data_IF_540221688567
#
_entry.id   IF_540221688567
#
_cell.length_a   1.000
_cell.length_b   1.000
_cell.length_c   1.000
_cell.angle_alpha   90.00
_cell.angle_beta   90.00
_cell.angle_gamma   90.00
#
_symmetry.space_group_name_H-M   'P 1'
#
loop_
_entity.id
_entity.type
_entity.pdbx_description
1 polymer ?
#
# COMPACT_ATOMS: atom_id res chain seq x y z
N UNK A 1 9.95 25.84 49.21
CA UNK A 1 8.74 25.26 48.78
C UNK A 1 8.12 25.78 47.19
N UNK A 2 9.25 25.85 46.20
CA UNK A 2 9.57 26.26 45.01
C UNK A 2 9.13 25.18 43.92
N UNK A 3 9.27 23.42 44.65
CA UNK A 3 9.45 22.29 43.71
C UNK A 3 7.82 21.61 43.36
N UNK A 4 7.26 22.09 44.38
CA UNK A 4 5.70 21.62 44.39
C UNK A 4 4.96 22.28 43.16
N UNK A 5 4.61 23.69 43.33
CA UNK A 5 4.39 24.28 41.97
C UNK A 5 4.25 23.97 40.68
N UNK A 6 5.44 24.07 40.32
CA UNK A 6 6.27 23.60 39.08
C UNK A 6 5.38 22.20 38.47
N UNK A 7 5.61 21.18 39.30
CA UNK A 7 4.85 19.51 39.20
C UNK A 7 3.60 19.96 38.59
N UNK A 8 3.09 20.98 39.50
CA UNK A 8 1.02 20.85 39.58
C UNK A 8 0.84 21.80 38.62
N UNK A 9 1.73 22.37 38.26
CA UNK A 9 1.34 23.71 36.83
C UNK A 9 2.23 22.90 35.35
N UNK A 10 3.09 21.61 35.35
CA UNK A 10 2.87 21.51 34.54
C UNK A 10 1.90 19.89 34.30
N UNK A 11 1.75 19.44 35.01
CA UNK A 11 0.48 18.50 34.95
C UNK A 11 -1.12 18.84 34.61
N UNK A 12 -1.17 20.48 35.04
CA UNK A 12 -2.31 21.02 34.90
C UNK A 12 -2.26 21.34 33.10
N UNK A 13 -1.12 21.80 32.82
CA UNK A 13 -0.78 21.88 31.64
C UNK A 13 -1.21 20.33 30.45
N UNK A 14 -0.50 19.51 31.75
CA UNK A 14 -0.58 18.15 30.41
C UNK A 14 -2.11 17.60 30.51
N UNK A 15 -2.85 17.98 31.38
CA UNK A 15 -4.43 17.15 31.72
C UNK A 15 -5.37 18.54 31.11
N UNK A 16 -4.83 20.33 30.38
CA UNK A 16 -5.53 20.53 29.66
C UNK A 16 -5.48 20.47 28.19
N UNK A 17 -4.27 19.76 27.80
CA UNK A 17 -4.40 19.66 26.06
C UNK A 17 -4.77 18.70 26.06
N UNK A 18 -5.39 17.50 26.85
CA UNK A 18 -5.90 16.24 26.60
C UNK A 18 -7.01 16.36 26.34
N UNK A 19 -7.71 17.44 27.00
CA UNK A 19 -9.25 17.84 26.99
C UNK A 19 -9.57 18.78 25.24
N UNK A 20 -8.49 18.88 25.07
CA UNK A 20 -8.67 20.15 23.48
C UNK A 20 -9.08 19.24 22.39
N UNK A 21 -9.96 19.17 21.54
CA UNK A 21 -10.25 18.47 20.26
C UNK A 21 -8.95 18.36 19.34
N UNK A 22 -8.43 17.57 18.34
CA UNK A 22 -7.39 17.49 17.97
C UNK A 22 -7.60 18.42 16.94
N UNK A 23 -6.87 19.59 16.62
CA UNK A 23 -6.68 20.14 15.52
C UNK A 23 -4.97 20.63 14.71
N UNK A 24 -4.94 19.20 13.72
CA UNK A 24 -3.43 19.80 12.93
C UNK A 24 -2.99 21.06 12.82
N UNK A 25 -3.79 22.16 13.04
CA UNK A 25 -3.91 23.62 12.74
C UNK A 25 -2.34 24.17 13.56
N UNK A 26 -2.60 23.49 14.82
CA UNK A 26 -2.01 23.63 16.39
C UNK A 26 -0.26 23.26 16.33
N UNK A 27 -0.20 22.29 14.70
CA UNK A 27 1.50 21.88 14.99
C UNK A 27 1.66 22.89 14.23
N UNK A 28 3.55 23.17 14.19
CA UNK A 28 4.51 24.00 14.33
C UNK A 28 5.41 23.65 12.63
N UNK A 29 5.28 22.18 12.94
CA UNK A 29 6.14 21.32 12.04
C UNK A 29 5.74 20.19 12.18
N UNK A 30 5.76 19.20 11.11
CA UNK A 30 5.94 17.79 10.75
C UNK A 30 5.97 16.89 11.88
N UNK A 31 7.27 17.24 12.84
CA UNK A 31 7.00 16.27 13.80
C UNK A 31 6.20 16.16 15.05
N UNK A 32 5.64 17.78 15.53
CA UNK A 32 5.06 17.86 16.06
C UNK A 32 3.35 17.00 15.47
N UNK A 33 3.24 17.55 14.35
CA UNK A 33 1.89 16.95 13.84
C UNK A 33 2.29 15.66 13.88
N UNK A 34 3.08 15.16 13.66
CA UNK A 34 3.44 13.47 13.68
C UNK A 34 2.84 12.97 14.95
N UNK A 35 3.49 13.96 16.12
CA UNK A 35 3.48 13.56 17.47
C UNK A 35 1.78 13.30 18.32
N UNK A 36 1.46 14.72 17.62
CA UNK A 36 -0.25 14.62 17.84
C UNK A 36 -1.13 13.54 17.50
N UNK A 37 -0.67 13.36 16.10
CA UNK A 37 -1.51 11.79 15.40
C UNK A 37 -1.24 11.36 16.22
N UNK A 38 -0.15 10.38 16.66
CA UNK A 38 0.00 9.42 17.40
C UNK A 38 -0.76 9.61 18.53
N UNK A 39 -0.74 10.76 19.23
CA UNK A 39 -1.70 10.71 20.87
C UNK A 39 -3.12 11.01 20.18
N UNK A 40 -3.37 11.46 19.23
CA UNK A 40 -4.73 11.50 18.66
C UNK A 40 -5.51 9.82 18.34
N UNK A 41 -4.47 9.44 17.49
CA UNK A 41 -5.09 7.69 17.16
C UNK A 41 -5.29 6.89 18.41
N UNK A 42 -4.78 7.30 19.81
CA UNK A 42 -5.20 6.49 20.99
C UNK A 42 -6.37 6.88 21.48
N UNK A 43 -6.93 8.12 20.91
CA UNK A 43 -8.17 8.99 21.70
C UNK A 43 -9.29 7.95 21.27
N UNK A 44 -10.41 7.74 22.61
CA UNK A 44 -11.32 6.61 22.45
C UNK A 44 -12.57 7.08 21.69
N UNK A 45 -12.73 8.17 20.83
CA UNK A 45 -13.61 8.73 20.03
C UNK A 45 -13.16 8.16 18.54
N UNK A 46 -14.19 7.74 17.57
CA UNK A 46 -13.66 7.75 16.39
C UNK A 46 -13.36 8.99 15.45
N UNK A 47 -14.18 9.51 15.42
CA UNK A 47 -13.63 11.10 15.02
C UNK A 47 -12.46 11.36 15.24
N UNK A 48 -11.90 11.83 16.56
CA UNK A 48 -11.05 12.12 16.65
C UNK A 48 -10.03 11.30 16.38
N UNK A 49 -9.88 9.96 16.39
CA UNK A 49 -8.61 8.81 15.47
C UNK A 49 -8.82 9.19 13.89
N UNK A 50 -10.26 9.43 13.25
CA UNK A 50 -10.35 9.74 11.67
C UNK A 50 -9.89 11.11 11.55
N UNK A 51 -9.96 12.04 11.87
CA UNK A 51 -9.22 13.21 11.76
C UNK A 51 -7.74 13.06 12.28
N UNK A 52 -7.20 12.34 12.86
CA UNK A 52 -5.77 12.08 13.03
C UNK A 52 -4.70 11.37 11.89
N UNK A 53 -5.99 10.36 11.38
CA UNK A 53 -5.20 9.40 10.04
C UNK A 53 -5.61 10.71 8.59
N UNK A 54 -6.59 11.27 8.52
CA UNK A 54 -6.59 11.98 7.87
C UNK A 54 -5.89 13.54 7.78
N UNK A 55 -4.83 13.79 8.46
CA UNK A 55 -3.88 14.95 8.97
C UNK A 55 -2.85 14.31 8.77
N UNK A 56 -2.61 12.87 9.55
CA UNK A 56 -1.30 12.62 9.08
C UNK A 56 -0.95 12.10 7.56
N UNK A 57 -1.90 11.37 6.68
CA UNK A 57 -1.82 11.12 5.34
C UNK A 57 -1.80 11.99 4.37
N UNK A 58 -2.12 13.13 5.03
CA UNK A 58 -2.12 14.89 4.39
C UNK A 58 -0.24 15.29 4.04
N UNK A 59 0.04 14.86 5.82
CA UNK A 59 1.55 15.20 5.94
C UNK A 59 2.18 14.45 5.13
N UNK A 60 2.14 12.48 5.30
CA UNK A 60 3.07 11.91 4.62
C UNK A 60 2.57 11.92 2.66
N UNK A 61 1.73 12.57 2.14
CA UNK A 61 1.78 12.85 0.79
C UNK A 61 2.66 14.01 0.72
N UNK A 62 3.07 15.25 1.80
CA UNK A 62 4.17 15.90 1.21
C UNK A 62 5.22 15.76 1.38
N UNK A 63 5.44 14.41 1.23
CA UNK A 63 6.93 13.72 1.65
C UNK A 63 8.06 14.59 2.71
N UNK A 64 7.69 13.94 3.85
CA UNK A 64 8.48 14.98 4.99
C UNK A 64 9.64 14.60 5.20
N UNK A 65 10.37 15.16 6.19
CA UNK A 65 11.72 15.09 6.08
C UNK A 65 11.81 13.07 6.88
N UNK A 66 13.09 12.58 6.58
CA UNK A 66 12.67 11.12 6.91
C UNK A 66 12.95 11.50 8.45
N UNK A 67 13.69 12.26 8.82
CA UNK A 67 14.15 11.97 10.38
C UNK A 67 12.70 12.29 11.15
N UNK A 68 11.92 12.80 10.73
CA UNK A 68 10.57 13.31 11.42
C UNK A 68 9.72 12.22 11.09
N UNK A 69 9.70 11.39 10.23
CA UNK A 69 9.03 10.20 10.23
C UNK A 69 9.63 8.78 10.94
N UNK A 70 10.91 8.51 10.79
CA UNK A 70 11.39 7.63 11.37
C UNK A 70 11.34 7.67 12.80
N UNK A 71 10.95 8.46 13.64
CA UNK A 71 11.23 8.72 14.87
C UNK A 71 9.31 8.31 15.15
N UNK A 72 8.67 8.13 14.39
CA UNK A 72 7.14 7.67 14.56
C UNK A 72 6.85 6.53 14.09
N UNK A 73 7.57 6.30 13.01
CA UNK A 73 7.31 5.34 11.80
C UNK A 73 6.31 4.27 12.42
N UNK A 74 6.70 3.20 13.47
CA UNK A 74 6.54 2.07 14.34
C UNK A 74 5.66 2.74 14.85
N UNK A 75 4.86 3.73 15.77
CA UNK A 75 3.98 3.84 16.52
C UNK A 75 2.79 4.21 15.46
N UNK A 76 3.10 4.88 14.67
CA UNK A 76 1.88 4.92 13.40
C UNK A 76 1.47 3.76 13.02
N UNK A 77 2.43 3.11 12.47
CA UNK A 77 2.13 1.80 12.09
C UNK A 77 1.47 1.03 12.85
N UNK A 78 1.89 0.69 14.09
CA UNK A 78 0.88 0.29 15.30
C UNK A 78 -0.50 0.36 15.08
N UNK A 79 -1.07 1.56 15.58
CA UNK A 79 -1.65 2.71 15.79
C UNK A 79 -2.55 2.47 14.65
N UNK A 80 -2.23 2.45 13.33
CA UNK A 80 -3.19 2.50 11.98
C UNK A 80 -3.33 0.81 12.34
N UNK A 81 -2.94 -0.03 12.77
CA UNK A 81 -3.40 -1.48 12.49
C UNK A 81 -4.50 -1.60 13.65
N UNK A 82 -4.17 -1.15 15.22
CA UNK A 82 -5.35 -1.25 15.81
C UNK A 82 -6.70 -0.83 14.98
N UNK A 83 -6.39 0.68 14.73
CA UNK A 83 -7.71 1.00 13.50
C UNK A 83 -8.24 0.29 12.30
N UNK A 84 -7.43 -0.23 11.89
CA UNK A 84 -7.54 -1.53 10.98
C UNK A 84 -8.19 -2.76 11.54
N UNK A 85 -7.64 -3.51 12.84
CA UNK A 85 -8.66 -4.18 13.25
C UNK A 85 -9.70 -4.09 14.47
N UNK A 86 -9.69 -3.08 15.07
CA UNK A 86 -10.05 -2.37 16.62
C UNK A 86 -11.26 -1.39 16.07
N UNK A 87 -11.09 -0.55 14.92
CA UNK A 87 -11.76 0.61 14.45
C UNK A 87 -13.19 0.48 14.37
N UNK A 88 -14.23 1.28 15.04
CA UNK A 88 -15.79 2.00 15.41
C UNK A 88 -16.09 2.25 13.73
N UNK A 89 -15.51 2.32 12.96
CA UNK A 89 -16.01 2.85 11.83
C UNK A 89 -15.11 2.33 10.40
N UNK A 90 -15.69 1.58 9.36
CA UNK A 90 -15.23 1.73 8.09
C UNK A 90 -14.34 2.26 7.76
N UNK A 91 -14.76 4.00 7.92
CA UNK A 91 -14.27 4.87 7.56
C UNK A 91 -12.66 5.35 7.62
N UNK A 92 -12.76 4.92 9.12
CA UNK A 92 -11.42 4.59 10.46
C UNK A 92 -10.59 3.65 9.54
N UNK A 93 -11.08 2.53 9.02
CA UNK A 93 -10.18 1.60 8.70
C UNK A 93 -9.27 1.84 7.26
N UNK A 94 -10.88 2.21 6.18
CA UNK A 94 -9.86 2.60 5.10
C UNK A 94 -8.83 3.78 4.59
N UNK A 95 -9.20 5.00 6.46
CA UNK A 95 -8.58 5.86 6.60
C UNK A 95 -6.77 5.22 6.72
N UNK A 96 -6.45 4.40 7.78
CA UNK A 96 -5.80 4.16 8.21
C UNK A 96 -5.19 2.84 6.89
N UNK A 97 -5.40 2.05 6.33
CA UNK A 97 -5.26 1.43 5.34
C UNK A 97 -4.37 2.49 4.60
N UNK A 98 -4.48 3.34 3.73
CA UNK A 98 -3.71 4.45 3.24
C UNK A 98 -2.91 5.28 3.68
N UNK A 99 -3.48 5.40 5.14
CA UNK A 99 -2.12 5.99 6.20
C UNK A 99 -0.82 4.79 6.25
N UNK A 100 -1.02 3.74 6.12
CA UNK A 100 0.03 2.70 5.60
C UNK A 100 0.44 2.63 5.10
N UNK A 101 -0.10 2.68 3.49
CA UNK A 101 0.54 2.82 2.00
C UNK A 101 1.13 3.71 1.95
N UNK A 102 0.65 5.12 2.37
CA UNK A 102 1.77 6.00 2.09
C UNK A 102 2.82 6.30 3.26
N UNK A 103 2.91 5.95 4.36
CA UNK A 103 4.03 5.39 4.99
C UNK A 103 5.20 4.45 5.11
N UNK A 104 4.97 3.25 4.09
CA UNK A 104 5.20 2.54 3.17
C UNK A 104 6.21 3.06 1.88
N UNK A 105 5.55 4.07 1.25
CA UNK A 105 6.23 4.86 0.34
C UNK A 105 7.21 5.69 0.82
N UNK A 106 6.51 6.85 1.91
CA UNK A 106 7.57 7.77 2.27
C UNK A 106 8.99 7.09 3.04
N UNK A 107 8.80 6.02 3.78
CA UNK A 107 9.77 5.32 4.60
C UNK A 107 10.46 4.47 4.27
N UNK A 108 11.25 4.54 3.30
CA UNK A 108 11.65 3.09 2.31
C UNK A 108 13.06 2.31 3.24
N UNK A 109 12.72 3.06 4.21
CA UNK A 109 13.81 1.95 5.46
C UNK A 109 12.98 1.22 6.04
N UNK A 110 12.03 1.20 6.63
CA UNK A 110 11.19 1.02 7.31
C UNK A 110 10.31 -0.20 6.27
N UNK A 111 9.69 0.36 5.14
CA UNK A 111 8.58 -0.38 3.83
C UNK A 111 8.64 -2.32 4.12
N UNK A 112 9.98 -2.45 3.89
CA UNK A 112 10.08 -4.01 4.30
C UNK A 112 9.62 -4.74 4.90
N UNK A 113 9.45 -3.90 6.40
CA UNK A 113 9.10 -4.29 7.82
C UNK A 113 7.35 -4.17 7.90
N UNK A 114 6.97 -2.95 7.29
CA UNK A 114 5.58 -2.67 7.40
C UNK A 114 5.06 -3.66 6.37
N UNK A 115 5.33 -4.56 5.33
CA UNK A 115 5.13 -5.27 4.56
C UNK A 115 5.10 -6.63 4.91
N UNK A 116 6.19 -6.99 5.93
CA UNK A 116 5.98 -8.10 6.39
C UNK A 116 5.21 -8.28 7.24
N UNK A 117 4.77 -7.17 8.28
CA UNK A 117 3.89 -7.64 9.03
C UNK A 117 2.06 -6.93 8.77
N UNK A 118 2.14 -6.32 7.96
CA UNK A 118 0.85 -5.68 7.07
C UNK A 118 -0.06 -6.91 6.15
N UNK A 119 0.99 -7.64 5.82
CA UNK A 119 0.47 -8.64 4.40
C UNK A 119 -0.60 -9.75 5.17
N UNK A 120 -0.61 -10.64 6.38
CA UNK A 120 -1.47 -11.03 7.01
C UNK A 120 -2.72 -10.22 6.95
N UNK A 121 -2.56 -9.35 7.51
CA UNK A 121 -3.41 -8.50 8.03
C UNK A 121 -4.53 -8.08 6.91
N UNK A 122 -3.92 -7.65 5.81
CA UNK A 122 -4.30 -7.07 4.33
C UNK A 122 -4.78 -8.19 4.05
N UNK A 123 -4.29 -9.56 3.61
CA UNK A 123 -4.71 -10.60 2.92
C UNK A 123 -5.74 -11.17 3.58
N UNK A 124 -5.87 -11.03 4.90
CA UNK A 124 -7.78 -11.81 5.65
C UNK A 124 -8.74 -10.86 5.81
N UNK A 125 -8.10 -9.57 5.16
CA UNK A 125 -9.09 -8.46 4.97
C UNK A 125 -9.55 -8.79 3.31
N UNK A 126 -8.64 -9.12 2.71
CA UNK A 126 -9.34 -9.08 1.22
C UNK A 126 -9.82 -10.00 1.02
N UNK A 127 -9.58 -11.24 1.55
CA UNK A 127 -10.47 -12.42 1.53
C UNK A 127 -12.30 -12.82 2.23
N UNK A 128 -12.47 -11.37 3.82
CA UNK A 128 -13.16 -11.59 4.40
C UNK A 128 -14.08 -10.43 4.45
N UNK A 129 -13.78 -9.68 3.91
CA UNK A 129 -14.44 -7.73 3.65
C UNK A 129 -15.34 -8.00 2.72
N UNK A 130 -16.92 -7.62 3.00
CA UNK A 130 -18.06 -7.53 2.32
C UNK A 130 -18.01 -5.78 1.62
N UNK A 131 -17.87 -4.98 2.14
CA UNK A 131 -17.50 -4.01 2.14
C UNK A 131 -16.87 -3.43 1.26
N UNK A 132 -17.51 -3.14 -0.16
CA UNK A 132 -16.59 -2.84 -1.19
C UNK A 132 -15.51 -1.90 -1.27
N UNK A 133 -15.66 -0.63 -1.05
CA UNK A 133 -14.68 0.84 -0.76
C UNK A 133 -13.80 0.56 0.26
N UNK A 134 -14.23 -0.73 1.32
CA UNK A 134 -12.90 -0.90 2.87
C UNK A 134 -12.05 -2.37 1.58
N UNK A 135 -12.49 -3.05 1.03
CA UNK A 135 -12.12 -3.65 0.03
C UNK A 135 -10.86 -3.41 -0.62
N UNK A 136 -11.43 -2.25 -1.43
CA UNK A 136 -10.26 -1.46 -2.45
C UNK A 136 -9.50 -0.97 -1.70
N UNK A 137 -9.56 -0.40 -0.90
CA UNK A 137 -8.49 0.15 0.27
C UNK A 137 -7.61 -0.52 0.55
N UNK A 138 -7.96 -1.47 0.77
CA UNK A 138 -7.32 -3.08 1.61
C UNK A 138 -6.31 -3.20 0.27
N UNK A 139 -6.86 -3.30 -0.80
CA UNK A 139 -6.14 -3.76 -2.27
C UNK A 139 -5.29 -2.90 -2.71
N UNK A 140 -5.26 -1.76 -2.73
CA UNK A 140 -4.27 -0.28 -2.67
C UNK A 140 -3.35 -0.36 -2.63
N UNK A 141 -3.62 -0.70 -0.95
CA UNK A 141 -2.75 -0.79 0.64
C UNK A 141 -1.50 -1.82 0.56
N UNK A 142 -2.72 -3.01 -0.45
CA UNK A 142 -1.24 -3.69 -0.33
C UNK A 142 -0.26 -3.65 -1.50
N UNK A 143 -1.02 -3.31 -2.67
CA UNK A 143 0.10 -2.97 -3.76
C UNK A 143 0.79 -1.87 -3.00
N UNK A 144 0.70 -0.70 -2.22
CA UNK A 144 1.92 -0.16 -2.11
C UNK A 144 2.46 -0.06 -0.92
N UNK A 145 2.41 -1.05 -0.43
CA UNK A 145 3.04 -1.76 0.81
C UNK A 145 4.08 -2.37 0.10
N UNK A 146 3.72 -3.40 -1.03
CA UNK A 146 4.59 -4.49 -1.59
C UNK A 146 5.38 -3.62 -2.39
N UNK A 147 4.88 -2.91 -3.47
CA UNK A 147 5.67 -1.95 -4.15
C UNK A 147 7.42 -1.65 -3.20
N UNK A 148 7.04 -0.81 -2.55
CA UNK A 148 7.71 -0.23 -1.06
C UNK A 148 8.64 -1.10 -0.53
N UNK A 149 7.97 -2.04 0.09
CA UNK A 149 8.56 -3.04 0.76
C UNK A 149 9.45 -4.37 0.38
N UNK A 150 8.86 -5.03 -0.90
CA UNK A 150 9.55 -6.12 -1.61
C UNK A 150 11.01 -6.59 -1.97
N UNK A 151 11.11 -7.41 -1.19
CA UNK A 151 12.92 -7.20 -1.18
C UNK A 151 13.17 -8.79 -2.28
N UNK A 152 12.23 -9.46 -2.67
CA UNK A 152 12.16 -10.34 -3.77
C UNK A 152 10.97 -11.00 -4.26
N UNK A 153 10.92 -11.67 -5.57
CA UNK A 153 10.17 -11.95 -6.39
C UNK A 153 8.86 -12.77 -5.66
N UNK A 154 8.92 -13.47 -4.05
CA UNK A 154 7.79 -14.08 -3.49
C UNK A 154 7.17 -12.99 -2.77
N UNK A 155 8.16 -11.90 -2.55
CA UNK A 155 6.55 -11.18 -2.03
C UNK A 155 5.77 -10.71 -2.97
N UNK A 156 6.33 -10.03 -3.93
CA UNK A 156 5.06 -9.97 -5.41
C UNK A 156 4.07 -11.10 -5.66
N UNK A 157 4.78 -11.81 -6.10
CA UNK A 157 3.83 -13.69 -6.30
C UNK A 157 2.97 -13.69 -5.23
N UNK A 158 3.07 -13.70 -3.87
CA UNK A 158 2.10 -13.94 -2.59
C UNK A 158 1.16 -12.54 -2.71
N UNK A 159 1.24 -11.73 -3.40
CA UNK A 159 0.31 -10.14 -3.08
C UNK A 159 -0.19 -10.25 -4.42
N UNK A 160 0.45 -10.25 -5.43
CA UNK A 160 -0.24 -10.94 -7.01
C UNK A 160 -1.64 -11.70 -6.56
N UNK A 161 -1.30 -13.11 -6.21
CA UNK A 161 -2.05 -14.30 -5.67
C UNK A 161 -3.82 -13.85 -4.92
N UNK A 162 -2.90 -12.95 -3.78
CA UNK A 162 -3.91 -12.62 -3.11
C UNK A 162 -4.99 -11.51 -4.03
N UNK A 163 -4.45 -10.51 -4.38
CA UNK A 163 -5.31 -9.98 -5.69
C UNK A 163 -5.83 -10.50 -6.71
N UNK A 164 -5.60 -11.37 -7.04
CA UNK A 164 -5.90 -11.87 -8.67
C UNK A 164 -7.44 -13.67 -7.86
N UNK A 165 -6.99 -14.03 -6.69
CA UNK A 165 -7.96 -14.71 -5.87
C UNK A 165 -9.41 -13.25 -6.07
N UNK A 166 -9.14 -12.10 -5.50
CA UNK A 166 -10.75 -11.43 -5.55
C UNK A 166 -11.11 -11.37 -6.96
N UNK A 167 -10.25 -11.30 -8.02
CA UNK A 167 -10.74 -11.32 -9.66
C UNK A 167 -11.00 -12.63 -9.69
N UNK A 168 -10.55 -13.51 -9.66
CA UNK A 168 -10.85 -14.78 -10.13
C UNK A 168 -10.82 -15.57 -9.16
N UNK A 169 -12.51 -15.72 -8.29
CA UNK A 169 -12.61 -16.78 -7.11
C UNK A 169 -12.67 -18.06 -7.73
N UNK A 170 -12.12 -19.00 -7.08
CA UNK A 170 -12.16 -20.67 -7.94
C UNK A 170 -13.60 -21.36 -7.04
N UNK A 171 -14.21 -20.45 -6.22
CA UNK A 171 -15.85 -20.90 -6.32
C UNK A 171 -16.68 -20.49 -7.28
N UNK A 172 -16.24 -19.63 -8.21
CA UNK A 172 -16.79 -18.91 -9.46
C UNK A 172 -17.11 -19.86 -10.93
N UNK A 173 -16.43 -21.12 -10.59
CA UNK A 173 -16.38 -22.44 -11.55
C UNK A 173 -18.09 -23.16 -12.15
N UNK A 174 -18.78 -22.66 -11.10
CA UNK A 174 -20.18 -23.38 -11.44
C UNK A 174 -20.78 -22.90 -11.65
N UNK A 175 -21.49 -21.68 -12.44
CA UNK A 175 -22.08 -20.63 -12.78
C UNK A 175 -22.15 -20.19 -14.20
N UNK A 176 -22.54 -20.83 -15.06
CA UNK A 176 -22.69 -20.10 -16.56
C UNK A 176 -22.98 -18.73 -16.54
N UNK A 177 -22.42 -18.29 -15.80
CA UNK A 177 -22.75 -16.43 -16.33
C UNK A 177 -21.67 -15.95 -15.20
N UNK A 178 -20.72 -15.56 -16.41
CA UNK A 178 -19.47 -14.62 -16.42
C UNK A 178 -19.68 -13.10 -15.36
N UNK A 179 -20.38 -13.12 -14.35
CA UNK A 179 -21.18 -11.97 -13.52
C UNK A 179 -20.10 -12.11 -12.70
N UNK A 180 -18.73 -11.51 -12.51
CA UNK A 180 -18.33 -11.48 -11.14
C UNK A 180 -19.17 -10.70 -10.30
N UNK A 181 -19.49 -11.62 -8.83
CA UNK A 181 -20.19 -10.95 -7.59
C UNK A 181 -19.20 -9.93 -7.07
N UNK A 182 -18.13 -9.06 -7.54
CA UNK A 182 -17.16 -8.15 -7.20
C UNK A 182 -17.97 -6.79 -7.65
N UNK A 183 -18.15 -5.80 -7.30
CA UNK A 183 -18.68 -4.78 -7.36
C UNK A 183 -17.85 -3.89 -8.66
N UNK A 184 -18.12 -3.36 -9.49
CA UNK A 184 -17.33 -2.72 -10.46
C UNK A 184 -16.00 -1.69 -9.61
N UNK A 185 -16.00 -1.48 -8.60
CA UNK A 185 -14.95 -0.50 -7.71
C UNK A 185 -14.10 -1.22 -7.43
N UNK A 186 -14.45 -2.73 -6.96
CA UNK A 186 -13.53 -3.86 -6.18
C UNK A 186 -12.69 -4.32 -7.98
N UNK A 187 -13.13 -4.57 -8.84
CA UNK A 187 -12.21 -4.77 -10.07
C UNK A 187 -11.50 -4.04 -10.38
N UNK A 188 -11.89 -2.41 -10.27
CA UNK A 188 -10.97 -1.77 -11.18
C UNK A 188 -9.92 -1.17 -9.75
N UNK A 189 -10.20 -1.62 -8.68
CA UNK A 189 -8.60 -1.35 -7.87
C UNK A 189 -8.00 -2.77 -7.81
N UNK A 190 -8.81 -4.10 -7.43
CA UNK A 190 -7.98 -4.82 -8.21
C UNK A 190 -7.04 -4.94 -9.17
N UNK A 191 -7.81 -4.98 -10.36
CA UNK A 191 -7.41 -4.87 -11.74
C UNK A 191 -5.89 -4.17 -11.64
N UNK A 192 -6.32 -2.12 -11.28
CA UNK A 192 -5.03 -1.49 -11.38
C UNK A 192 -4.19 -2.05 -10.43
N UNK A 193 -4.43 -2.54 -9.34
CA UNK A 193 -3.43 -2.91 -8.35
C UNK A 193 -2.37 -4.19 -8.68
N UNK A 194 -3.14 -5.20 -9.41
CA UNK A 194 -2.71 -6.31 -9.86
C UNK A 194 -1.58 -5.31 -10.99
N UNK A 195 -2.39 -4.96 -12.15
CA UNK A 195 -1.28 -4.49 -13.20
C UNK A 195 0.13 -3.87 -12.66
N UNK A 196 -0.07 -2.67 -11.91
CA UNK A 196 0.97 -2.67 -11.04
C UNK A 196 1.60 -3.37 -10.78
N UNK A 197 1.42 -4.21 -9.91
CA UNK A 197 2.67 -5.00 -8.96
C UNK A 197 2.98 -5.87 -10.61
N UNK A 198 2.36 -6.59 -11.53
CA UNK A 198 2.55 -7.03 -12.48
C UNK A 198 3.90 -6.23 -13.20
N UNK A 199 3.96 -5.39 -13.51
CA UNK A 199 5.61 -4.40 -13.92
C UNK A 199 6.25 -4.60 -13.00
N UNK A 200 6.35 -4.58 -11.38
CA UNK A 200 7.40 -4.67 -10.67
C UNK A 200 7.84 -6.14 -10.38
N UNK A 201 7.17 -6.98 -10.89
CA UNK A 201 7.86 -8.46 -10.74
C UNK A 201 8.23 -9.31 -12.18
N UNK A 202 8.02 -8.59 -13.55
CA UNK A 202 8.51 -9.21 -14.63
C UNK A 202 10.06 -8.24 -15.15
N UNK A 203 10.15 -6.72 -14.29
CA UNK A 203 11.74 -6.59 -14.24
C UNK A 203 12.60 -7.84 -13.73
N UNK A 204 12.19 -8.20 -12.62
CA UNK A 204 12.70 -8.79 -11.66
C UNK A 204 12.40 -10.88 -12.03
N UNK A 205 11.67 -11.12 -13.01
CA UNK A 205 12.02 -12.30 -13.71
C UNK A 205 11.44 -13.24 -14.71
N UNK A 206 12.28 -13.78 -15.58
CA UNK A 206 12.41 -14.54 -16.51
C UNK A 206 10.95 -16.13 -16.10
N UNK A 207 10.63 -16.02 -14.91
CA UNK A 207 9.82 -17.42 -14.10
C UNK A 207 8.33 -16.87 -14.83
N UNK A 208 7.58 -15.95 -14.48
CA UNK A 208 6.68 -15.57 -15.25
C UNK A 208 6.43 -15.99 -16.91
N UNK A 209 7.87 -15.84 -17.47
CA UNK A 209 7.40 -16.08 -18.84
C UNK A 209 7.01 -18.02 -18.87
N UNK A 210 7.62 -18.35 -17.90
CA UNK A 210 7.16 -20.14 -18.22
C UNK A 210 6.29 -20.73 -17.39
N UNK A 211 5.41 -20.14 -16.40
CA UNK A 211 4.12 -19.70 -16.35
C UNK A 211 2.98 -20.69 -17.66
N UNK A 212 2.39 -21.84 -17.01
CA UNK A 212 1.92 -22.72 -18.03
C UNK A 212 1.32 -21.82 -19.42
N UNK A 213 0.99 -21.74 -20.08
CA UNK A 213 0.41 -21.30 -21.09
C UNK A 213 -0.99 -21.23 -21.04
N UNK A 214 -1.58 -22.32 -20.58
CA UNK A 214 -2.88 -22.35 -20.35
C UNK A 214 -3.18 -21.32 -18.84
N UNK A 215 -2.80 -20.86 -18.29
CA UNK A 215 -2.88 -20.05 -17.38
C UNK A 215 -3.10 -18.47 -17.67
N UNK A 216 -2.03 -17.97 -18.43
CA UNK A 216 -2.04 -16.86 -19.58
C UNK A 216 -3.14 -16.66 -20.41
N UNK A 217 -3.51 -17.70 -20.82
CA UNK A 217 -4.63 -17.74 -22.11
C UNK A 217 -5.81 -17.54 -21.51
N UNK A 218 -6.40 -18.19 -20.17
CA UNK A 218 -7.48 -17.98 -19.78
C UNK A 218 -7.36 -16.48 -19.06
N UNK A 219 -6.43 -15.88 -18.30
CA UNK A 219 -6.32 -14.79 -17.79
C UNK A 219 -6.56 -13.27 -18.99
N UNK A 220 -5.67 -13.44 -20.11
CA UNK A 220 -5.81 -12.99 -21.30
C UNK A 220 -7.84 -12.70 -21.89
N UNK A 221 -8.14 -14.03 -21.65
CA UNK A 221 -9.70 -14.26 -22.64
C UNK A 221 -10.42 -13.78 -21.64
N UNK A 222 -10.04 -13.47 -20.18
CA UNK A 222 -10.96 -13.27 -19.29
C UNK A 222 -10.95 -11.85 -19.13
N UNK A 223 -9.73 -10.88 -19.12
CA UNK A 223 -9.26 -9.78 -19.20
C UNK A 223 -10.28 -9.32 -20.67
N UNK A 224 -9.96 -10.15 -21.87
CA UNK A 224 -11.00 -9.19 -22.93
C UNK A 224 -12.25 -9.49 -22.86
N UNK A 225 -13.02 -10.14 -22.08
CA UNK A 225 -14.27 -10.39 -21.49
C UNK A 225 -14.64 -9.33 -20.72
N UNK A 226 -13.92 -8.90 -19.72
CA UNK A 226 -14.25 -7.70 -19.21
C UNK A 226 -14.31 -5.94 -19.76
N UNK A 227 -13.88 -6.13 -21.34
CA UNK A 227 -13.29 -4.66 -22.31
C UNK A 227 -15.44 -4.33 -22.51
N UNK A 228 -15.91 -5.41 -22.52
CA UNK A 228 -17.71 -5.47 -22.58
C UNK A 228 -18.14 -5.42 -21.33
N UNK A 229 -17.50 -4.93 -20.29
CA UNK A 229 -18.40 -4.70 -19.44
C UNK A 229 -18.82 -3.09 -18.89
N UNK A 230 -20.38 -3.39 -18.32
CA UNK A 230 -21.18 -1.97 -18.55
C UNK A 230 -20.38 -0.49 -17.89
N UNK A 231 -19.52 -0.59 -16.77
CA UNK A 231 -18.50 0.20 -16.03
C UNK A 231 -17.53 0.55 -16.78
N UNK A 232 -17.38 1.77 -17.46
CA UNK A 232 -16.47 2.30 -17.91
C UNK A 232 -14.78 2.38 -17.56
N UNK A 233 -14.93 1.91 -15.77
CA UNK A 233 -14.23 2.36 -15.59
C UNK A 233 -13.01 0.75 -15.43
N UNK A 234 -13.90 -0.16 -15.10
CA UNK A 234 -13.37 -1.65 -15.37
C UNK A 234 -13.23 -2.18 -16.33
N UNK A 235 -13.60 -1.52 -17.76
CA UNK A 235 -12.85 -1.34 -18.96
C UNK A 235 -11.65 -1.00 -19.31
N UNK A 236 -11.68 0.09 -18.90
CA UNK A 236 -10.01 0.80 -18.81
C UNK A 236 -9.10 0.24 -18.29
N UNK A 237 -9.51 -0.49 -16.61
CA UNK A 237 -8.37 -0.63 -16.22
C UNK A 237 -7.76 -2.15 -16.93
N UNK A 238 -9.08 -2.88 -17.51
CA UNK A 238 -8.80 -4.39 -18.32
C UNK A 238 -7.75 -3.98 -19.19
N UNK A 239 -8.35 -2.97 -19.97
CA UNK A 239 -7.19 -2.70 -21.10
C UNK A 239 -5.84 -2.16 -21.00
N UNK A 240 -5.63 -1.63 -19.93
CA UNK A 240 -4.44 -1.31 -19.11
C UNK A 240 -3.60 -2.20 -18.68
N UNK A 241 -4.36 -3.30 -17.97
CA UNK A 241 -3.78 -4.98 -17.78
C UNK A 241 -3.61 -5.41 -18.97
N UNK A 242 -4.15 -5.45 -20.31
CA UNK A 242 -4.04 -6.46 -21.11
C UNK A 242 -3.22 -6.00 -21.58
N UNK A 243 -2.99 -4.10 -21.66
CA UNK A 243 -1.32 -4.01 -22.50
C UNK A 243 -0.30 -4.10 -21.76
N UNK A 244 0.03 -4.24 -20.41
CA UNK A 244 0.49 -4.91 -19.56
C UNK A 244 1.29 -5.72 -19.97
N UNK A 245 0.23 -7.10 -19.95
CA UNK A 245 0.44 -8.53 -20.45
C UNK A 245 0.76 -8.59 -22.00
N UNK A 246 0.85 -7.92 -22.84
CA UNK A 246 1.19 -7.59 -24.03
C UNK A 246 2.89 -7.19 -24.07
N UNK A 247 2.96 -6.02 -23.40
CA UNK A 247 4.48 -5.47 -23.44
C UNK A 247 5.32 -6.35 -22.80
N UNK A 248 4.96 -6.65 -21.91
CA UNK A 248 5.84 -7.78 -20.96
C UNK A 248 6.29 -8.85 -21.86
N UNK A 249 5.76 -9.05 -23.27
CA UNK A 249 5.39 -10.68 -23.70
C UNK A 249 5.06 -11.63 -22.89
N UNK A 250 3.98 -11.30 -21.88
CA UNK A 250 3.10 -12.71 -21.63
C UNK A 250 2.55 -13.63 -22.12
N UNK A 251 1.85 -13.13 -23.46
CA UNK A 251 1.10 -13.20 -24.52
C UNK A 251 1.67 -14.42 -25.76
N UNK A 252 2.95 -14.21 -25.42
CA UNK A 252 3.58 -14.95 -26.74
C UNK A 252 2.93 -16.08 -26.82
N UNK A 253 2.29 -16.88 -26.47
CA UNK A 253 1.97 -18.28 -26.90
C UNK A 253 0.48 -18.23 -27.15
N UNK A 254 0.29 -17.24 -27.12
CA UNK A 254 -1.94 -17.47 -26.97
C UNK A 254 -1.73 -17.37 -28.49
N UNK A 255 -2.80 -18.23 -29.01
CA UNK A 255 -2.92 -18.24 -30.64
C UNK A 255 -3.28 -16.70 -31.35
N UNK A 256 -2.62 -16.92 -32.63
CA UNK A 256 -2.63 -15.55 -32.97
C UNK A 256 -4.33 -14.83 -33.16
N UNK A 257 -5.05 -16.19 -33.63
CA UNK A 257 -6.03 -16.02 -33.87
C UNK A 257 -7.12 -14.76 -32.74
N UNK A 258 -6.78 -15.38 -32.00
CA UNK A 258 -7.15 -14.91 -30.44
C UNK A 258 -6.85 -13.38 -30.53
N UNK A 259 -5.37 -13.20 -30.55
CA UNK A 259 -4.42 -11.64 -30.44
C UNK A 259 -5.01 -11.03 -31.87
N UNK A 260 -5.29 -11.49 -32.56
CA UNK A 260 -6.74 -10.93 -33.93
C UNK A 260 -7.85 -10.47 -33.63
N UNK A 261 -8.44 -11.01 -32.89
CA UNK A 261 -9.69 -10.99 -32.47
C UNK A 261 -9.59 -9.67 -31.16
N UNK A 262 -8.67 -10.20 -30.56
CA UNK A 262 -8.53 -8.95 -29.46
C UNK A 262 -7.99 -7.46 -30.03
N UNK A 263 -7.50 -7.79 -30.87
CA UNK A 263 -6.95 -5.84 -31.38
C UNK A 263 -8.70 -5.74 -32.54
N UNK A 264 -9.24 -6.35 -33.02
CA UNK A 264 -10.17 -5.81 -32.99
C UNK A 264 -11.19 -5.70 -32.45
N UNK A 265 -11.76 -5.94 -31.54
CA UNK A 265 -12.13 -5.77 -30.17
C UNK A 265 -11.60 -4.44 -29.37
N UNK A 266 -10.31 -3.80 -28.98
CA UNK A 266 -10.11 -2.78 -28.98
C UNK A 266 -10.03 -1.86 -29.57
N UNK A 267 -10.23 -1.85 -30.99
CA UNK A 267 -10.34 -0.85 -31.81
C UNK A 267 -11.08 -0.37 -32.24
N UNK A 268 -12.61 -0.94 -31.47
CA UNK A 268 -13.90 -0.83 -32.06
C UNK A 268 -14.37 -0.31 -31.08
N UNK A 269 -13.64 -0.27 -29.52
CA UNK A 269 -14.07 0.40 -28.77
C UNK A 269 -13.50 1.54 -28.42
N UNK A 270 -11.96 2.20 -29.28
CA UNK A 270 -11.51 3.43 -29.38
C UNK A 270 -12.06 4.62 -30.32
N UNK A 271 -12.72 3.40 -31.57
CA UNK A 271 -13.58 4.43 -32.30
C UNK A 271 -15.36 5.22 -31.16
N UNK A 272 -15.65 4.87 -30.36
CA UNK A 272 -16.11 5.75 -29.16
C UNK A 272 -15.90 6.48 -28.84
N UNK A 273 -14.89 7.18 -29.46
CA UNK A 273 -14.66 8.62 -28.35
C UNK A 273 -14.58 9.70 -29.57
N UNK A 274 -15.30 10.84 -29.31
CA UNK A 274 -15.15 11.68 -30.43
C UNK A 274 -13.67 12.84 -29.39
N UNK A 275 -12.85 12.51 -30.15
CA UNK A 275 -12.41 14.03 -30.31
C UNK A 275 -10.91 14.79 -29.34
N UNK A 276 -9.69 14.29 -30.02
CA UNK A 276 -8.77 15.27 -29.65
C UNK A 276 -7.85 14.97 -28.57
N UNK A 277 -6.81 14.45 -28.04
CA UNK A 277 -5.29 14.53 -27.68
C UNK A 277 -4.15 13.91 -28.73
N UNK A 278 -4.02 14.90 -29.15
CA UNK A 278 -2.54 15.21 -30.18
C UNK A 278 -1.30 14.83 -29.74
N UNK A 279 -0.62 13.67 -29.42
CA UNK A 279 0.65 13.82 -28.85
C UNK A 279 1.53 13.63 -29.57
N UNK A 280 2.19 15.13 -30.21
CA UNK A 280 3.01 14.74 -31.30
C UNK A 280 4.62 14.25 -30.27
N UNK A 281 4.96 13.20 -31.10
CA UNK A 281 6.69 12.47 -30.59
C UNK A 281 7.66 13.15 -31.19
N UNK A 282 8.22 13.89 -30.97
CA UNK A 282 9.62 14.28 -31.65
C UNK A 282 10.93 13.22 -32.66
N UNK A 283 10.93 12.59 -34.40
CA UNK A 283 10.91 12.07 -34.40
C UNK A 283 12.87 11.94 -34.47
N UNK A 284 13.62 10.58 -33.36
CA UNK A 284 14.99 10.65 -32.80
C UNK A 284 15.14 9.89 -31.84
N UNK A 285 14.74 8.97 -31.05
CA UNK A 285 14.98 8.70 -30.22
C UNK A 285 14.66 7.32 -29.81
N UNK A 286 15.04 6.31 -30.37
CA UNK A 286 15.36 4.74 -30.54
C UNK A 286 16.55 4.47 -28.85
N UNK A 287 15.11 4.59 -27.74
CA UNK A 287 15.74 3.74 -26.51
C UNK A 287 14.39 2.54 -26.54
N UNK A 288 14.90 1.57 -25.65
CA UNK A 288 14.04 0.75 -25.71
C UNK A 288 12.24 0.88 -24.97
N UNK A 289 11.58 0.24 -25.78
CA UNK A 289 10.28 0.18 -25.52
C UNK A 289 9.85 0.41 -24.05
N UNK A 290 9.39 1.55 -23.03
CA UNK A 290 8.93 0.81 -21.81
C UNK A 290 8.08 1.91 -21.32
N UNK A 291 6.86 2.20 -21.93
CA UNK A 291 5.62 3.03 -22.08
C UNK A 291 4.54 2.98 -21.38
N UNK A 292 4.23 1.59 -21.55
CA UNK A 292 2.89 1.42 -20.84
C UNK A 292 2.81 0.77 -19.61
N UNK A 293 4.34 0.25 -19.34
CA UNK A 293 4.33 -0.55 -18.25
C UNK A 293 4.57 0.31 -16.93
N UNK A 294 5.52 1.90 -17.39
CA UNK A 294 5.75 2.70 -16.86
C UNK A 294 4.30 3.82 -16.30
N UNK A 295 3.55 3.56 -17.63
CA UNK A 295 2.51 4.62 -17.77
C UNK A 295 1.08 3.75 -16.29
N UNK A 296 0.96 2.97 -16.78
CA UNK A 296 0.62 2.02 -15.75
C UNK A 296 0.78 2.24 -14.36
N UNK A 297 2.29 2.18 -13.75
CA UNK A 297 2.98 2.28 -12.52
C UNK A 297 2.83 4.32 -12.58
N UNK A 298 2.68 4.43 -12.87
CA UNK A 298 2.61 6.46 -12.70
C UNK A 298 0.79 6.48 -12.51
N UNK A 299 0.13 6.03 -12.84
CA UNK A 299 -1.29 5.93 -12.62
C UNK A 299 -1.94 5.61 -11.90
N UNK A 300 -1.16 4.49 -10.95
CA UNK A 300 -1.33 3.85 -9.83
C UNK A 300 -0.81 4.69 -8.86
N UNK A 301 0.49 5.24 -8.81
CA UNK A 301 1.16 5.97 -7.83
C UNK A 301 0.61 7.56 -8.24
N UNK A 302 -0.11 8.16 -9.10
CA UNK A 302 -0.88 9.13 -8.97
C UNK A 302 -2.18 9.24 -8.57
N UNK A 303 -2.48 8.08 -8.19
CA UNK A 303 -4.21 7.93 -7.66
C UNK A 303 -4.07 7.47 -6.59
N UNK A 304 -2.77 7.13 -5.67
CA UNK A 304 -2.59 6.67 -4.71
C UNK A 304 -1.56 7.72 -3.50
N UNK A 305 -1.07 8.52 -4.88
CA UNK A 305 -0.46 9.30 -3.71
C UNK A 305 -0.96 11.32 -4.11
N UNK A 306 -2.27 11.14 -4.51
CA UNK A 306 -3.21 12.02 -4.65
C UNK A 306 -1.88 13.58 -5.29
N UNK A 307 -2.09 14.25 -4.13
CA UNK A 307 -1.70 15.60 -3.94
C UNK A 307 -0.47 15.59 -4.04
N UNK A 308 0.38 14.38 -3.46
CA UNK A 308 1.56 14.05 -2.81
C UNK A 308 2.49 13.85 -4.30
N UNK A 309 2.00 13.38 -5.25
CA UNK A 309 2.30 12.77 -6.49
C UNK A 309 3.75 13.00 -7.12
N UNK A 310 3.19 14.41 -7.56
CA UNK A 310 4.94 15.53 -8.26
C UNK A 310 5.78 15.38 -7.04
N UNK A 311 5.99 16.02 -5.86
CA UNK A 311 6.75 15.63 -5.26
C UNK A 311 7.42 14.81 -4.78
N UNK A 312 6.38 13.26 -4.45
CA UNK A 312 7.12 12.22 -4.17
C UNK A 312 8.09 11.96 -5.49
N UNK A 313 7.46 11.87 -7.10
CA UNK A 313 8.30 11.84 -8.40
C UNK A 313 9.39 12.31 -8.23
N UNK A 314 9.34 13.59 -7.63
CA UNK A 314 10.63 14.01 -7.89
C UNK A 314 11.82 14.04 -6.58
N UNK A 315 11.54 13.85 -5.60
CA UNK A 315 11.90 13.89 -4.42
C UNK A 315 12.20 12.52 -3.60
N UNK A 316 11.31 11.69 -3.84
CA UNK A 316 11.02 10.62 -3.05
C UNK A 316 12.74 9.48 -3.49
N UNK A 317 13.44 9.40 -2.85
CA UNK A 317 14.26 8.28 -3.21
C UNK A 317 14.04 6.71 -3.23
N UNK A 318 12.88 6.29 -2.86
CA UNK A 318 12.36 5.29 -3.59
C UNK A 318 11.99 5.48 -5.17
N UNK A 319 11.44 6.39 -5.81
CA UNK A 319 11.00 6.69 -6.99
C UNK A 319 12.25 6.68 -7.65
N UNK A 320 13.49 7.63 -7.70
CA UNK A 320 14.27 8.13 -8.69
C UNK A 320 15.27 6.34 -8.53
N UNK A 321 15.26 5.56 -7.41
CA UNK A 321 15.59 4.30 -7.87
C UNK A 321 14.67 3.42 -8.80
N UNK A 322 13.57 3.01 -8.38
CA UNK A 322 12.66 2.52 -9.11
C UNK A 322 12.65 3.28 -10.70
N UNK A 323 12.64 4.57 -11.08
CA UNK A 323 12.49 5.17 -12.56
C UNK A 323 13.81 5.58 -12.91
N UNK A 324 15.10 5.15 -12.56
CA UNK A 324 16.37 5.62 -13.23
C UNK A 324 16.44 4.92 -14.12
N UNK A 325 16.53 5.78 -15.12
CA UNK A 325 17.32 5.00 -16.50
C UNK A 325 18.31 4.94 -17.00
N UNK A 326 18.51 3.42 -17.00
CA UNK A 326 19.70 2.76 -17.12
C UNK A 326 20.75 2.11 -16.10
N UNK A 327 19.86 1.48 -15.16
CA UNK A 327 19.95 1.12 -14.00
C UNK A 327 19.68 -0.61 -14.24
N UNK A 328 20.58 -1.52 -14.40
CA UNK A 328 19.84 -3.00 -15.21
C UNK A 328 18.46 -3.07 -14.45
N UNK A 329 17.62 -4.20 -14.90
CA UNK A 329 16.29 -4.28 -14.32
C UNK A 329 16.13 -5.21 -12.82
N UNK A 330 17.17 -5.38 -12.39
CA UNK A 330 16.75 -5.87 -10.73
C UNK A 330 17.58 -5.07 -9.97
N UNK A 331 17.38 -3.73 -10.15
CA UNK A 331 18.24 -3.21 -8.97
C UNK A 331 17.51 -2.23 -7.36
N UNK A 332 15.89 -2.92 -8.05
CA UNK A 332 14.93 -2.39 -6.92
C UNK A 332 15.60 -3.36 -5.93
N UNK A 333 15.86 -4.98 -5.56
CA UNK A 333 16.08 -5.72 -5.32
C UNK A 333 17.67 -5.71 -4.69
N UNK A 334 18.49 -5.29 -5.37
CA UNK A 334 19.95 -5.18 -5.10
C UNK A 334 20.29 -4.89 -4.18
N UNK A 335 19.85 -3.24 -3.59
CA UNK A 335 20.15 -2.64 -2.68
C UNK A 335 19.29 -2.63 -1.60
N UNK A 336 18.34 -3.90 -1.48
CA UNK A 336 17.55 -4.37 -0.11
C UNK A 336 18.60 -5.16 0.73
N UNK A 337 19.58 -5.31 -0.17
CA UNK A 337 20.98 -6.31 0.64
C UNK A 337 21.98 -5.93 1.38
N UNK A 338 22.37 -4.98 0.80
CA UNK A 338 23.47 -3.27 1.44
C UNK A 338 23.14 -3.05 2.72
N UNK A 339 21.79 -3.09 2.95
CA UNK A 339 21.93 -2.63 4.08
C UNK A 339 21.40 -3.37 5.19
N UNK A 340 21.56 -4.58 5.49
CA UNK A 340 21.08 -6.23 5.88
C UNK A 340 22.48 -5.80 7.53
N UNK A 341 23.24 -4.63 7.35
CA UNK A 341 23.82 -4.82 8.67
C UNK A 341 23.45 -3.59 9.99
N UNK A 342 22.14 -2.45 9.54
CA UNK A 342 21.07 -1.90 10.29
C UNK A 342 20.25 -2.86 11.28
N UNK A 343 20.07 -4.12 10.48
CA UNK A 343 18.54 -4.77 10.88
C UNK A 343 18.73 -5.49 12.47
N UNK A 344 19.73 -5.25 13.02
CA UNK A 344 20.80 -6.17 13.93
C UNK A 344 19.81 -5.31 15.57
N UNK A 345 19.63 -4.29 15.40
CA UNK A 345 19.07 -3.21 16.53
C UNK A 345 17.39 -3.17 16.00
N UNK A 346 16.74 -3.11 15.02
CA UNK A 346 15.43 -2.65 15.19
C UNK A 346 15.04 -3.97 15.21
N UNK A 347 15.25 -5.64 14.34
CA UNK A 347 14.45 -6.67 14.94
C UNK A 347 14.35 -6.94 17.00
N UNK A 348 15.12 -6.25 17.86
CA UNK A 348 15.72 -6.11 19.03
C UNK A 348 14.11 -5.18 19.64
N UNK A 349 14.28 -4.40 18.97
CA UNK A 349 13.19 -3.00 19.04
C UNK A 349 11.62 -3.43 18.86
N UNK A 350 11.31 -3.90 17.89
CA UNK A 350 10.08 -4.81 17.67
C UNK A 350 10.02 -6.30 18.52
N UNK A 351 10.73 -6.68 18.54
CA UNK A 351 10.97 -8.05 19.57
C UNK A 351 10.09 -7.83 20.63
N UNK A 352 10.89 -6.57 21.41
CA UNK A 352 10.06 -5.90 22.85
C UNK A 352 9.19 -5.09 22.63
N UNK A 353 8.36 -4.47 21.80
CA UNK A 353 6.74 -4.17 21.32
C UNK A 353 5.94 -5.19 20.98
N UNK A 354 6.40 -6.35 20.42
CA UNK A 354 5.93 -7.58 20.47
C UNK A 354 5.07 -8.26 21.45
N UNK A 355 5.28 -7.74 22.46
CA UNK A 355 5.52 -8.49 24.21
C UNK A 355 4.63 -7.45 25.08
N UNK A 356 4.53 -6.30 24.46
CA UNK A 356 3.57 -5.05 24.79
C UNK A 356 2.29 -4.78 24.20
N UNK A 357 1.94 -5.14 22.74
CA UNK A 357 0.77 -4.82 21.59
C UNK A 357 0.52 -5.60 21.40
N UNK A 358 0.72 -7.20 20.92
CA UNK A 358 0.44 -8.09 20.07
C UNK A 358 -0.12 -9.21 20.26
N UNK A 359 -0.43 -10.04 21.42
CA UNK A 359 -1.29 -10.69 21.99
C UNK A 359 -2.21 -10.38 23.41
N UNK A 360 -2.36 -9.33 23.52
CA UNK A 360 -3.12 -8.90 24.73
C UNK A 360 -4.58 -8.30 24.24
N UNK A 361 -5.64 -9.68 23.78
CA UNK A 361 -7.09 -8.91 24.42
C UNK A 361 -7.28 -9.16 25.66
N UNK A 362 -8.30 -7.76 25.91
CA UNK A 362 -8.90 -8.29 26.96
C UNK A 362 -8.37 -7.42 28.60
N UNK A 363 -8.21 -6.88 28.99
CA UNK A 363 -8.70 -5.89 30.47
C UNK A 363 -8.48 -4.79 30.50
N UNK A 364 -9.76 -4.23 30.72
CA UNK A 364 -10.10 -2.67 31.24
C UNK A 364 -11.16 -2.53 30.56
N UNK A 365 -12.52 -2.80 31.12
CA UNK A 365 -14.08 -2.52 31.27
C UNK A 365 -13.63 -2.39 32.55
N UNK A 366 -13.75 -0.72 33.51
CA UNK A 366 -13.33 -0.36 34.80
C UNK A 366 -12.17 0.12 35.44
N UNK A 367 -12.64 0.57 36.48
CA UNK A 367 -10.88 1.56 37.42
C UNK A 367 -10.52 1.07 38.04
N UNK A 368 -9.48 1.35 39.08
CA UNK A 368 -8.80 1.61 40.14
C UNK A 368 -7.57 0.33 39.96
N UNK A 369 -6.55 0.61 39.46
CA UNK A 369 -5.45 -0.19 40.15
C UNK A 369 -4.07 0.96 40.46
N UNK A 370 -3.87 1.11 41.39
CA UNK A 370 -2.38 2.24 41.09
C UNK A 370 -0.78 0.85 41.55
N UNK A 371 -0.07 0.92 40.84
CA UNK A 371 1.24 0.63 41.35
C UNK A 371 2.07 0.93 40.58
N UNK A 372 3.26 1.19 41.65
CA UNK A 372 4.79 1.59 41.15
C UNK A 372 5.36 0.58 41.21
N UNK A 373 6.03 0.43 40.04
CA UNK A 373 7.55 -0.19 40.30
C UNK A 373 8.98 0.44 39.22
N UNK A 374 10.24 0.40 39.79
CA UNK A 374 11.25 0.80 39.01
C UNK A 374 12.14 -0.54 39.06
N UNK A 375 12.78 -0.41 37.24
CA UNK A 375 13.39 -1.19 36.44
C UNK A 375 15.18 -1.36 37.09
N UNK A 376 14.68 -2.21 38.03
CA UNK A 376 16.67 -2.67 38.11
C UNK A 376 16.58 -4.39 38.10
N UNK A 377 17.70 -4.82 37.52
CA UNK A 377 18.38 -6.21 37.38
C UNK A 377 17.38 -7.03 36.93
N UNK A 378 17.82 -7.28 35.74
CA UNK A 378 18.46 -8.59 35.44
C UNK A 378 19.34 -9.19 33.73
N UNK A 379 20.49 -9.32 34.68
CA UNK A 379 21.54 -9.22 33.31
C UNK A 379 21.69 -11.12 33.37
N UNK A 380 22.57 -11.12 31.45
CA UNK A 380 23.19 -12.86 31.40
C UNK A 380 22.33 -13.61 30.93
N UNK A 381 21.59 -14.25 30.03
CA UNK A 381 22.98 -15.18 28.95
C UNK A 381 22.85 -15.02 27.45
N UNK A 382 23.55 -14.75 26.71
CA UNK A 382 24.67 -16.07 26.16
C UNK A 382 24.16 -16.98 25.04
N UNK A 383 24.75 -16.77 24.03
CA UNK A 383 24.14 -17.42 22.81
C UNK A 383 25.11 -17.77 22.08
N UNK A 384 25.45 -19.70 21.93
CA UNK A 384 26.26 -20.38 21.05
C UNK A 384 25.39 -20.05 19.83
#
# INVERSE_FOLDING_TARGET
>A
MGHKGNKEMAAAKLLDWRARPFNPRDARNTAELLDMCVEALQDKRASTREAALTALAGELEKLPLLDDVDKACFNVFALCGVCIKEGRSLKEARLAYRAVGLLALTHRAASPSILDEAFPLLATTIRDQDDAPTLAAAIDCLAAVTFAGARNKEHVERSLKVIWDTIFSPASRSSSNLETKASGQVLVAALSAWAFLLTTIVSVTDVLRKVDSAVWNATVAYLAGLLDHDDRAVRMVAGEALVVCVELNLTQRIPRKDMDALAAKTSDLAFETPSKGSQHHPPGAEGPVSTWAKLVQLNFLRRFLGKGFEKHVEDNELFKEAFSYGADEGTLLSVAKKKQSSKMKMKDFMKRERYLNWDCTIFATHPHYTARYKPKTLLKIGWH
#
